data_IF_857251454975
#
_entry.id   IF_857251454975
#
_cell.length_a   1.000
_cell.length_b   1.000
_cell.length_c   1.000
_cell.angle_alpha   90.00
_cell.angle_beta   90.00
_cell.angle_gamma   90.00
#
_symmetry.space_group_name_H-M   'P 1'
#
loop_
_entity.id
_entity.type
_entity.pdbx_description
1 polymer ?
#
# COMPACT_ATOMS: atom_id res chain seq x y z
N UNK A 1 -77.25 17.50 -25.88
CA UNK A 1 -76.62 16.97 -24.79
C UNK A 1 -75.10 17.17 -24.65
N UNK A 2 -74.61 18.18 -24.17
CA UNK A 2 -73.22 18.39 -23.85
C UNK A 2 -72.69 17.48 -23.18
N UNK A 3 -71.77 16.90 -23.63
CA UNK A 3 -70.68 16.22 -22.97
C UNK A 3 -69.63 17.20 -22.04
N UNK A 4 -69.41 16.75 -20.93
CA UNK A 4 -68.13 17.22 -20.02
C UNK A 4 -67.39 16.47 -19.76
N UNK A 5 -66.37 17.10 -20.66
CA UNK A 5 -64.70 16.80 -20.56
C UNK A 5 -64.90 16.21 -19.16
N UNK A 6 -63.54 15.46 -18.33
CA UNK A 6 -63.22 15.11 -17.32
C UNK A 6 -62.09 16.08 -16.57
N UNK A 7 -62.07 15.98 -15.55
CA UNK A 7 -61.33 17.57 -14.66
C UNK A 7 -60.02 16.93 -14.73
N UNK A 8 -58.90 17.90 -15.02
CA UNK A 8 -57.65 17.29 -15.17
C UNK A 8 -57.01 16.72 -13.95
N UNK A 9 -56.30 15.58 -13.52
CA UNK A 9 -55.29 15.26 -12.39
C UNK A 9 -54.94 16.52 -11.60
N UNK A 10 -55.00 16.54 -10.29
CA UNK A 10 -53.71 18.03 -9.80
C UNK A 10 -52.57 17.06 -9.49
N UNK A 11 -51.21 17.78 -9.66
CA UNK A 11 -50.09 17.52 -9.61
C UNK A 11 -49.68 16.81 -8.42
N UNK A 12 -49.03 15.53 -8.14
CA UNK A 12 -48.47 15.40 -7.11
C UNK A 12 -47.45 15.85 -6.23
N UNK A 13 -47.59 16.11 -4.87
CA UNK A 13 -46.19 16.58 -4.22
C UNK A 13 -45.02 15.90 -4.82
N UNK A 14 -43.72 16.31 -5.20
CA UNK A 14 -42.95 15.54 -5.30
C UNK A 14 -41.99 15.59 -4.01
N UNK A 15 -41.93 14.26 -3.59
CA UNK A 15 -40.36 14.07 -2.36
C UNK A 15 -39.52 14.50 -2.88
N UNK A 16 -38.54 14.83 -1.76
CA UNK A 16 -37.48 15.08 -2.07
C UNK A 16 -36.61 14.53 -2.25
N UNK A 17 -36.28 14.20 -3.38
CA UNK A 17 -35.28 12.94 -3.78
C UNK A 17 -33.74 13.51 -3.38
N UNK A 18 -33.47 11.92 -2.03
CA UNK A 18 -32.29 12.00 -1.31
C UNK A 18 -30.99 12.16 -2.23
N UNK A 19 -29.83 13.14 -1.88
CA UNK A 19 -28.60 13.68 -3.15
C UNK A 19 -28.52 12.12 -4.17
N UNK A 20 -28.20 11.94 -4.86
CA UNK A 20 -27.28 11.18 -5.62
C UNK A 20 -26.30 11.28 -5.63
N UNK A 21 -25.46 11.13 -4.86
CA UNK A 21 -24.21 11.33 -4.58
C UNK A 21 -23.04 10.27 -4.15
N UNK A 22 -23.28 8.56 -4.47
CA UNK A 22 -22.73 7.98 -4.09
C UNK A 22 -21.26 7.84 -4.91
N UNK A 23 -20.34 8.53 -4.64
CA UNK A 23 -18.97 8.63 -5.57
C UNK A 23 -18.95 6.96 -6.08
N UNK A 24 -18.46 7.03 -7.04
CA UNK A 24 -17.99 5.66 -8.37
C UNK A 24 -17.49 5.06 -6.92
N UNK A 25 -18.01 3.55 -6.90
CA UNK A 25 -17.23 2.40 -6.00
C UNK A 25 -15.78 2.71 -6.88
N UNK A 26 -14.93 2.67 -5.99
CA UNK A 26 -13.79 2.47 -6.59
C UNK A 26 -13.51 0.95 -7.23
N UNK A 27 -13.58 1.02 -8.32
CA UNK A 27 -12.68 0.17 -9.36
C UNK A 27 -11.32 -0.17 -8.93
N UNK A 28 -10.78 -1.62 -8.73
CA UNK A 28 -9.62 -1.42 -8.14
C UNK A 28 -8.07 -1.27 -8.65
N UNK A 29 -7.87 0.26 -8.83
CA UNK A 29 -6.96 1.07 -9.19
C UNK A 29 -5.86 0.84 -8.21
N UNK A 30 -4.72 0.47 -9.14
CA UNK A 30 -3.86 0.90 -8.00
C UNK A 30 -3.31 2.05 -7.83
N UNK A 31 -3.37 2.38 -6.26
CA UNK A 31 -3.40 4.06 -5.59
C UNK A 31 -2.04 3.43 -5.41
N UNK A 32 -1.13 4.29 -6.85
CA UNK A 32 0.27 4.15 -6.50
C UNK A 32 0.46 5.43 -5.57
N UNK A 33 1.27 5.76 -4.86
CA UNK A 33 1.56 6.49 -4.19
C UNK A 33 2.83 7.43 -4.72
N UNK A 34 2.89 8.46 -4.01
CA UNK A 34 4.12 9.40 -4.97
C UNK A 34 5.01 9.70 -3.72
N UNK A 35 6.57 9.11 -3.97
CA UNK A 35 7.60 9.97 -3.03
C UNK A 35 8.50 11.00 -3.84
N UNK A 36 8.16 12.04 -2.79
CA UNK A 36 9.49 13.06 -2.65
C UNK A 36 10.60 12.60 -1.89
N UNK A 37 11.56 14.03 -1.98
CA UNK A 37 12.74 13.71 -1.22
C UNK A 37 12.38 13.67 0.54
N UNK A 38 13.08 12.85 1.27
CA UNK A 38 12.27 12.29 2.78
C UNK A 38 10.90 11.87 2.94
N UNK A 39 10.89 10.92 1.60
CA UNK A 39 9.17 10.64 2.09
C UNK A 39 9.50 9.17 2.24
N UNK A 40 8.96 7.98 3.05
CA UNK A 40 8.56 6.91 3.52
C UNK A 40 7.32 6.46 3.41
N UNK A 41 7.39 5.05 2.62
CA UNK A 41 6.31 4.30 2.29
C UNK A 41 6.10 2.93 3.43
N UNK A 42 5.13 3.16 4.02
CA UNK A 42 5.03 1.88 5.19
C UNK A 42 3.32 0.67 4.58
N UNK A 43 4.00 -0.54 4.23
CA UNK A 43 2.96 -1.46 3.73
C UNK A 43 2.78 -2.27 5.05
N UNK A 44 1.43 -2.30 5.81
CA UNK A 44 1.44 -3.68 6.86
C UNK A 44 -0.05 -4.30 6.59
N UNK A 45 -0.11 -5.45 7.38
CA UNK A 45 -0.83 -6.46 7.24
C UNK A 45 -1.16 -7.07 8.79
N UNK A 46 -2.39 -7.48 9.22
CA UNK A 46 -1.69 -8.55 10.40
C UNK A 46 -2.05 -9.71 9.57
N UNK A 47 -1.99 -10.09 8.56
CA UNK A 47 -1.48 -11.47 7.95
C UNK A 47 -0.59 -10.54 6.95
N UNK A 48 0.13 -11.67 6.36
CA UNK A 48 1.11 -11.20 4.80
C UNK A 48 1.05 -12.74 4.06
N UNK A 49 0.71 -12.89 3.16
CA UNK A 49 1.48 -14.13 2.26
C UNK A 49 2.86 -14.34 2.51
N UNK A 50 3.39 -16.01 2.36
CA UNK A 50 4.17 -16.83 2.38
C UNK A 50 5.49 -16.07 1.20
N UNK A 51 5.18 -15.05 0.10
CA UNK A 51 5.89 -14.30 -1.17
C UNK A 51 4.35 -12.98 -1.83
N UNK A 52 5.49 -12.21 -1.63
CA UNK A 52 4.68 -10.99 -2.12
C UNK A 52 5.64 -10.16 -3.00
N UNK A 53 5.78 -8.98 -3.56
CA UNK A 53 6.40 -7.96 -4.26
C UNK A 53 5.80 -7.25 -4.25
N UNK A 54 6.77 -6.05 -3.98
CA UNK A 54 6.41 -4.48 -4.26
C UNK A 54 7.32 -3.95 -5.55
N UNK A 55 6.65 -3.26 -6.30
CA UNK A 55 7.77 -2.92 -7.08
C UNK A 55 7.50 -1.08 -6.58
N UNK A 56 8.48 -0.44 -6.79
CA UNK A 56 8.70 0.83 -6.97
C UNK A 56 9.63 1.69 -8.09
N UNK A 57 8.51 2.50 -8.46
CA UNK A 57 8.77 3.00 -9.95
C UNK A 57 8.97 1.92 -10.89
N UNK A 58 9.62 2.32 -12.21
CA UNK A 58 10.18 1.34 -12.72
C UNK A 58 11.73 0.76 -12.39
N UNK A 59 12.25 1.03 -11.24
CA UNK A 59 13.43 0.99 -11.12
C UNK A 59 13.67 -0.67 -9.81
N UNK A 60 12.89 -0.74 -8.99
CA UNK A 60 12.77 -1.55 -8.11
C UNK A 60 11.81 -2.81 -8.25
N UNK A 61 12.12 -3.84 -7.44
CA UNK A 61 11.24 -4.86 -7.05
C UNK A 61 11.34 -5.06 -6.27
N UNK A 62 10.87 -5.36 -4.52
CA UNK A 62 11.28 -5.75 -3.45
C UNK A 62 10.22 -7.13 -3.60
N UNK A 63 11.36 -8.64 -3.44
CA UNK A 63 10.40 -9.44 -3.05
C UNK A 63 10.42 -10.10 -1.71
N UNK A 64 9.63 -10.19 -1.18
CA UNK A 64 9.68 -10.89 0.30
C UNK A 64 9.52 -12.48 0.26
N UNK A 65 10.17 -12.85 0.38
CA UNK A 65 9.45 -14.77 0.37
C UNK A 65 10.22 -15.49 1.81
N UNK A 66 9.39 -15.77 2.31
CA UNK A 66 9.02 -16.09 3.65
C UNK A 66 9.59 -17.46 4.19
N UNK A 67 9.25 -18.66 2.93
CA UNK A 67 9.65 -19.81 2.42
C UNK A 67 11.38 -19.84 2.35
N UNK A 68 11.88 -19.33 1.59
CA UNK A 68 13.42 -19.13 1.16
C UNK A 68 14.31 -18.21 1.97
N UNK A 69 13.80 -17.51 3.93
CA UNK A 69 13.38 -16.75 4.40
C UNK A 69 14.49 -15.80 3.82
N UNK A 70 14.19 -14.96 2.89
CA UNK A 70 14.85 -14.10 2.09
C UNK A 70 14.11 -12.36 1.80
N UNK A 71 14.11 -11.68 2.04
CA UNK A 71 14.16 -9.85 1.43
C UNK A 71 15.49 -9.88 0.12
N UNK A 72 14.47 -9.76 -0.73
CA UNK A 72 15.61 -9.21 -1.81
C UNK A 72 15.19 -8.23 -2.45
N UNK A 73 16.32 -7.23 -2.91
CA UNK A 73 15.57 -5.83 -3.26
C UNK A 73 16.47 -5.99 -5.06
N UNK A 74 15.52 -5.87 -6.10
CA UNK A 74 16.16 -5.99 -7.50
C UNK A 74 15.79 -4.78 -8.30
N UNK A 75 17.33 -4.08 -8.54
CA UNK A 75 17.38 -2.99 -9.69
C UNK A 75 18.62 -3.21 -10.41
N UNK A 76 18.99 -2.53 -10.57
CA UNK A 76 20.07 -2.31 -12.06
C UNK A 76 21.14 -3.44 -10.92
N UNK A 77 20.85 -3.87 -9.85
CA UNK A 77 21.55 -5.63 -9.49
C UNK A 77 20.75 -6.01 -8.29
N UNK A 78 20.91 -7.20 -8.04
CA UNK A 78 19.80 -7.73 -7.02
C UNK A 78 20.46 -7.83 -5.83
N UNK A 79 20.14 -7.24 -4.01
CA UNK A 79 20.61 -7.06 -3.17
C UNK A 79 19.84 -8.16 -2.54
N UNK A 80 20.15 -8.40 -1.57
CA UNK A 80 19.54 -9.65 -0.49
C UNK A 80 19.90 -9.94 0.70
N UNK A 81 18.88 -9.58 1.69
CA UNK A 81 19.12 -9.71 3.26
C UNK A 81 18.67 -11.20 3.49
N UNK A 82 19.15 -11.61 4.64
CA UNK A 82 18.39 -13.15 5.28
C UNK A 82 17.55 -13.08 6.43
N UNK A 83 16.53 -13.76 6.85
CA UNK A 83 16.05 -13.17 7.76
C UNK A 83 16.84 -13.83 8.94
N UNK A 84 16.85 -13.02 10.01
CA UNK A 84 17.48 -13.83 11.36
C UNK A 84 16.98 -14.82 11.59
N UNK A 85 16.17 -15.09 11.77
CA UNK A 85 15.02 -15.79 12.61
C UNK A 85 13.53 -16.29 11.23
N UNK A 86 12.98 -17.19 11.82
CA UNK A 86 12.00 -17.59 11.35
C UNK A 86 10.62 -16.78 11.09
N UNK A 87 10.59 -15.96 9.92
CA UNK A 87 9.37 -15.93 9.78
C UNK A 87 7.82 -16.10 10.31
N UNK A 88 6.76 -16.05 10.81
CA UNK A 88 5.61 -16.70 10.84
C UNK A 88 4.85 -16.79 9.26
N UNK A 89 4.20 -17.18 8.75
CA UNK A 89 4.44 -17.55 7.65
C UNK A 89 2.79 -16.84 7.31
N UNK A 90 1.92 -16.89 7.88
CA UNK A 90 0.52 -15.98 7.90
C UNK A 90 0.79 -14.40 8.98
N UNK A 91 1.92 -14.49 9.57
CA UNK A 91 2.20 -13.98 10.73
C UNK A 91 1.70 -11.88 10.32
N UNK A 92 1.65 -11.11 11.28
CA UNK A 92 1.61 -9.75 11.05
C UNK A 92 2.79 -9.11 10.66
N UNK A 93 3.17 -8.20 9.63
CA UNK A 93 3.83 -7.61 9.16
C UNK A 93 4.00 -5.27 8.73
N UNK A 94 5.21 -5.10 8.82
CA UNK A 94 5.63 -4.14 8.50
C UNK A 94 6.76 -4.08 7.10
N UNK A 95 6.28 -3.06 6.41
CA UNK A 95 7.48 -3.34 5.20
C UNK A 95 7.32 -2.03 5.15
N UNK A 96 8.68 -0.97 5.25
CA UNK A 96 9.00 0.42 5.31
C UNK A 96 10.13 0.56 4.51
N UNK A 97 9.82 1.64 3.20
CA UNK A 97 10.56 1.57 2.39
C UNK A 97 10.52 3.30 2.21
N UNK A 98 11.82 3.88 2.09
CA UNK A 98 12.60 5.20 2.15
C UNK A 98 13.95 5.43 1.28
N UNK A 99 13.61 6.72 0.65
CA UNK A 99 14.93 6.92 -0.02
C UNK A 99 16.02 7.64 0.96
N UNK A 100 17.30 6.47 1.25
CA UNK A 100 18.45 6.89 2.29
C UNK A 100 19.39 7.64 1.36
N UNK A 101 18.90 8.97 0.99
CA UNK A 101 19.86 9.64 -0.02
C UNK A 101 19.65 9.23 -1.34
N UNK A 102 20.98 8.81 -2.58
CA UNK A 102 20.05 8.13 -3.41
C UNK A 102 20.18 6.41 -3.35
N UNK A 103 20.13 6.34 -2.01
CA UNK A 103 20.15 4.69 -1.98
C UNK A 103 18.58 4.25 -1.61
N UNK A 104 18.06 3.36 -2.29
CA UNK A 104 16.86 2.44 -1.70
C UNK A 104 17.34 1.89 -0.47
N UNK A 105 16.29 2.04 1.04
CA UNK A 105 16.53 1.11 2.14
C UNK A 105 15.01 0.28 2.01
N UNK A 106 14.86 -0.45 2.26
CA UNK A 106 13.65 -1.41 2.22
C UNK A 106 14.18 -2.24 3.90
N UNK A 107 13.00 -2.26 5.08
CA UNK A 107 13.07 -2.52 5.99
C UNK A 107 11.56 -3.31 6.02
N UNK A 108 11.91 -4.71 6.94
CA UNK A 108 10.97 -5.74 6.60
C UNK A 108 10.66 -6.34 8.31
N UNK A 109 9.73 -6.08 8.67
CA UNK A 109 9.52 -6.32 10.29
C UNK A 109 8.53 -7.57 10.31
N UNK A 110 8.91 -8.77 10.94
CA UNK A 110 7.87 -9.38 11.12
C UNK A 110 7.51 -10.42 12.35
N UNK A 111 6.93 -10.80 12.61
CA UNK A 111 6.48 -11.79 13.34
C UNK A 111 6.79 -12.64 13.37
N UNK A 112 7.34 -13.63 14.70
CA UNK A 112 7.80 -14.86 14.57
C UNK A 112 7.06 -15.75 15.26
N UNK A 113 7.18 -17.21 15.33
CA UNK A 113 6.01 -18.01 15.87
C UNK A 113 6.13 -18.29 17.58
N UNK A 114 6.85 -17.44 18.07
CA UNK A 114 7.07 -17.19 19.32
C UNK A 114 6.22 -16.21 19.68
N UNK A 115 5.60 -14.92 19.06
CA UNK A 115 5.12 -13.78 19.12
C UNK A 115 5.95 -12.38 19.18
N UNK A 116 7.10 -12.85 19.23
CA UNK A 116 8.30 -11.51 19.51
C UNK A 116 8.21 -11.27 17.80
N UNK A 117 8.92 -9.94 17.73
CA UNK A 117 9.31 -9.56 15.86
C UNK A 117 10.77 -9.19 15.55
N UNK A 118 10.85 -10.03 14.39
CA UNK A 118 12.22 -9.67 14.14
C UNK A 118 12.23 -8.84 12.95
N UNK A 119 13.18 -8.39 12.48
CA UNK A 119 13.68 -6.94 11.58
C UNK A 119 14.48 -7.57 10.42
N UNK A 120 14.52 -7.27 9.91
CA UNK A 120 15.78 -7.15 8.54
C UNK A 120 15.29 -5.98 7.55
N UNK A 121 16.79 -5.92 7.34
CA UNK A 121 16.92 -4.72 6.18
C UNK A 121 17.78 -4.51 4.84
N UNK A 122 17.83 -4.75 4.03
CA UNK A 122 18.26 -4.43 2.76
C UNK A 122 18.62 -3.22 2.29
N UNK A 123 19.73 -2.63 1.63
CA UNK A 123 19.89 -1.44 1.30
C UNK A 123 20.40 -1.77 -0.40
N UNK A 124 20.35 -0.77 -1.33
CA UNK A 124 20.91 -0.48 -2.39
C UNK A 124 21.95 0.42 -2.32
N UNK A 125 23.17 0.12 -3.22
CA UNK A 125 23.81 1.10 -3.26
C UNK A 125 22.49 2.41 -4.15
N UNK A 126 23.60 3.84 -4.74
CA UNK A 126 23.03 5.53 -4.80
C UNK A 126 22.65 4.43 -6.29
N UNK A 127 21.80 4.96 -7.14
CA UNK A 127 21.12 4.66 -8.08
C UNK A 127 20.56 6.32 -8.73
N UNK A 128 20.62 6.76 -9.82
CA UNK A 128 19.75 7.95 -10.69
C UNK A 128 18.52 7.37 -10.59
N UNK A 129 18.08 6.69 -10.19
CA UNK A 129 16.53 6.06 -10.07
C UNK A 129 15.51 7.18 -9.43
N UNK A 130 14.50 7.90 -9.97
CA UNK A 130 13.41 8.28 -8.90
C UNK A 130 12.45 7.08 -8.40
N UNK A 131 12.01 7.38 -6.88
CA UNK A 131 11.07 6.79 -6.66
C UNK A 131 9.94 7.07 -6.32
N UNK A 132 9.78 7.63 -7.46
CA UNK A 132 8.00 8.41 -7.65
C UNK A 132 6.85 7.62 -7.98
N UNK A 133 6.80 6.33 -7.99
CA UNK A 133 5.54 5.84 -7.24
C UNK A 133 5.65 3.88 -6.50
N UNK A 134 5.01 3.76 -6.43
CA UNK A 134 4.92 2.34 -5.75
C UNK A 134 3.40 1.59 -6.18
N UNK A 135 3.71 0.25 -6.65
CA UNK A 135 2.91 -0.36 -7.12
C UNK A 135 2.87 -1.69 -6.35
N UNK A 136 2.30 -2.13 -5.57
CA UNK A 136 2.10 -3.48 -5.15
C UNK A 136 1.53 -4.82 -5.62
N UNK A 137 2.08 -5.52 -5.72
CA UNK A 137 1.72 -6.94 -6.66
C UNK A 137 1.67 -8.00 -5.69
N UNK A 138 0.75 -9.36 -6.13
CA UNK A 138 1.02 -10.48 -5.13
C UNK A 138 0.41 -10.40 -3.85
N UNK A 139 -0.64 -9.48 -3.54
CA UNK A 139 -1.60 -9.84 -2.39
C UNK A 139 -2.37 -10.44 -2.46
N UNK A 140 -2.75 -11.84 -1.90
CA UNK A 140 -3.74 -12.34 -2.09
C UNK A 140 -5.24 -11.28 -1.59
N UNK A 141 -6.38 -11.72 -2.44
CA UNK A 141 -7.27 -10.64 -2.42
C UNK A 141 -8.38 -10.87 -0.97
N UNK A 142 -7.76 -12.26 0.19
CA UNK A 142 -8.46 -12.20 1.12
C UNK A 142 -7.64 -12.07 2.39
N UNK A 143 -6.47 -11.14 2.19
CA UNK A 143 -6.23 -10.78 3.44
C UNK A 143 -6.23 -9.66 3.56
N UNK A 144 -6.41 -8.89 4.70
CA UNK A 144 -6.87 -7.50 5.10
C UNK A 144 -5.56 -6.61 5.23
N UNK A 145 -5.20 -6.03 4.06
CA UNK A 145 -3.98 -5.07 4.02
C UNK A 145 -4.55 -3.86 4.41
N UNK A 146 -3.81 -3.45 5.78
CA UNK A 146 -4.49 -2.00 6.47
C UNK A 146 -4.18 -0.72 5.93
N UNK A 147 -3.03 -0.95 4.57
CA UNK A 147 -2.89 0.09 3.66
C UNK A 147 -1.82 0.11 3.10
N UNK A 148 -1.71 1.25 2.14
CA UNK A 148 -0.15 1.46 1.78
C UNK A 148 -0.46 2.91 2.38
N UNK A 149 0.35 3.37 2.94
CA UNK A 149 0.43 4.67 4.05
C UNK A 149 2.05 5.40 3.62
N UNK A 150 2.23 6.43 2.63
CA UNK A 150 2.94 7.24 2.59
C UNK A 150 3.28 8.50 3.61
N UNK A 151 4.62 8.67 4.16
CA UNK A 151 4.61 9.56 5.02
C UNK A 151 5.93 10.59 4.12
N UNK A 152 5.56 12.02 4.43
CA UNK A 152 6.35 12.89 4.38
C UNK A 152 7.69 13.44 5.89
N UNK A 153 8.11 12.98 5.56
CA UNK A 153 9.31 13.18 7.01
C UNK A 153 9.73 14.80 7.18
N UNK A 154 9.47 15.68 5.84
CA UNK A 154 10.02 16.61 6.29
C UNK A 154 8.71 17.87 7.26
N UNK A 155 7.38 16.97 7.42
CA UNK A 155 7.02 16.78 9.08
C UNK A 155 7.46 16.71 10.11
N UNK A 156 8.02 15.27 10.28
CA UNK A 156 8.74 15.08 11.54
C UNK A 156 9.73 15.77 12.10
N UNK A 157 9.93 16.54 10.97
CA UNK A 157 11.43 17.90 11.85
C UNK A 157 10.06 18.83 12.55
N UNK A 158 9.08 18.97 12.39
CA UNK A 158 7.94 20.37 13.07
C UNK A 158 6.95 19.34 14.16
N UNK A 159 7.30 17.83 14.14
CA UNK A 159 6.29 17.60 15.29
C UNK A 159 6.69 17.21 16.58
N UNK A 160 8.49 18.02 16.70
CA UNK A 160 9.11 17.50 18.05
C UNK A 160 9.42 19.58 18.36
N UNK A 161 8.99 20.26 17.62
CA UNK A 161 8.97 21.73 18.33
C UNK A 161 8.00 22.39 18.97
#
# INVERSE_FOLDING_TARGET
PRRCDPPLPSPTPREPEPPTSVPPTQDGTNRGIDLHKGSAVEVTAEKSPERFTVTVGSCYTITVDKDAKELQVKGTRTHKGKFPTEPLKNGAFGLLIYPEGERLAAVYDYQTAGGDWGSMTVRTPSSPCSLLQVALTGIPANEVFEGVRAFLTDDMKNLGS
#
